data_IF_268537806543
#
_entry.id   IF_268537806543
#
_cell.length_a   1.000
_cell.length_b   1.000
_cell.length_c   1.000
_cell.angle_alpha   90.00
_cell.angle_beta   90.00
_cell.angle_gamma   90.00
#
_symmetry.space_group_name_H-M   'P 1'
#
loop_
_entity.id
_entity.type
_entity.pdbx_description
1 polymer ?
#
# COMPACT_ATOMS: atom_id res chain seq x y z
N UNK A 1 -7.99 6.16 -0.21
CA UNK A 1 -7.71 5.49 0.97
C UNK A 1 -8.78 4.46 1.58
N UNK A 2 -10.25 5.18 1.75
CA UNK A 2 -11.20 4.05 1.90
C UNK A 2 -10.95 2.77 1.56
N UNK A 3 -10.96 2.78 -0.18
CA UNK A 3 -10.88 1.01 -0.42
C UNK A 3 -9.50 0.39 0.07
N UNK A 4 -9.04 0.95 0.23
CA UNK A 4 -7.41 0.54 0.82
C UNK A 4 -7.65 0.23 1.93
N UNK A 5 -8.48 0.85 3.39
CA UNK A 5 -8.42 0.72 4.49
C UNK A 5 -9.29 -0.51 4.66
N UNK A 6 -10.62 -0.65 3.43
CA UNK A 6 -11.14 -1.98 3.92
C UNK A 6 -11.20 -2.96 3.66
N UNK A 7 -9.94 -3.11 2.74
CA UNK A 7 -8.95 -4.22 2.38
C UNK A 7 -8.16 -4.45 3.40
N UNK A 8 -7.34 -4.11 3.84
CA UNK A 8 -6.83 -4.02 5.08
C UNK A 8 -7.37 -4.74 6.15
N UNK A 9 -8.69 -3.84 7.04
CA UNK A 9 -9.79 -3.89 7.97
C UNK A 9 -10.47 -3.70 8.10
N UNK A 10 -11.67 -3.97 7.09
CA UNK A 10 -12.64 -4.48 7.45
C UNK A 10 -13.31 -5.65 8.23
N UNK A 11 -14.09 -4.91 9.32
CA UNK A 11 -15.09 -6.03 10.35
C UNK A 11 -15.48 -6.98 9.47
N UNK A 12 -14.93 -8.23 9.52
CA UNK A 12 -15.56 -9.40 9.16
C UNK A 12 -16.55 -10.02 10.13
N UNK A 13 -17.53 -10.89 9.41
CA UNK A 13 -18.51 -11.67 10.29
C UNK A 13 -19.47 -11.47 10.88
N UNK A 14 -20.04 -10.01 10.54
CA UNK A 14 -20.88 -9.21 10.79
C UNK A 14 -22.12 -9.08 9.70
N UNK A 15 -22.52 -10.04 8.90
CA UNK A 15 -23.31 -10.02 7.64
C UNK A 15 -22.98 -8.64 6.82
N UNK A 16 -22.53 -7.67 6.68
CA UNK A 16 -22.40 -6.66 5.97
C UNK A 16 -21.09 -6.44 5.08
N UNK A 17 -21.90 -6.31 4.12
CA UNK A 17 -20.54 -5.74 2.82
C UNK A 17 -19.07 -6.82 2.89
N UNK A 18 -18.13 -7.02 2.79
CA UNK A 18 -17.14 -7.17 2.42
C UNK A 18 -15.92 -7.26 4.01
N UNK A 19 -14.65 -8.44 4.22
CA UNK A 19 -14.08 -8.65 4.92
C UNK A 19 -12.89 -8.08 4.59
N UNK A 20 -11.76 -7.71 5.43
CA UNK A 20 -10.79 -7.00 5.86
C UNK A 20 -9.97 -8.68 6.15
N UNK A 21 -8.62 -8.24 5.43
CA UNK A 21 -7.18 -9.31 6.00
C UNK A 21 -7.66 -9.49 7.40
N UNK A 22 -7.20 -8.43 8.23
CA UNK A 22 -6.74 -8.28 10.00
C UNK A 22 -8.41 -7.26 10.53
N UNK A 23 -9.40 -8.28 10.84
CA UNK A 23 -10.76 -7.99 11.05
C UNK A 23 -10.54 -7.23 12.71
N UNK A 24 -10.11 -7.14 13.53
CA UNK A 24 -9.29 -6.27 14.64
C UNK A 24 -8.23 -5.75 14.44
N UNK A 25 -7.58 -4.78 14.04
CA UNK A 25 -7.24 -3.79 13.43
C UNK A 25 -7.10 -2.22 14.26
N UNK A 26 -6.59 -1.52 14.24
CA UNK A 26 -6.66 0.16 14.19
C UNK A 26 -5.88 0.56 12.95
N UNK A 27 -6.33 1.35 12.23
CA UNK A 27 -6.19 1.67 11.15
C UNK A 27 -5.84 3.00 11.56
N UNK A 28 -4.93 4.01 11.22
CA UNK A 28 -4.47 5.18 11.03
C UNK A 28 -4.42 6.04 9.83
N UNK A 29 -5.57 6.53 9.60
CA UNK A 29 -5.50 6.74 8.15
C UNK A 29 -4.85 8.78 8.28
N UNK A 30 -3.98 8.38 7.32
CA UNK A 30 -2.94 9.62 7.18
C UNK A 30 -3.21 10.25 5.56
N UNK A 31 -3.70 11.42 5.26
CA UNK A 31 -3.96 12.13 3.83
C UNK A 31 -3.13 13.14 3.62
N UNK A 32 -2.51 12.71 2.62
CA UNK A 32 -1.52 13.62 1.67
C UNK A 32 -1.76 14.02 0.30
N UNK A 33 -2.77 13.07 0.11
CA UNK A 33 -3.40 13.41 -1.75
C UNK A 33 -5.04 13.98 -1.46
N UNK A 34 -4.52 15.14 -2.15
CA UNK A 34 -6.02 15.47 -2.99
C UNK A 34 -7.22 14.84 -3.75
N UNK A 35 -8.13 15.13 -3.76
CA UNK A 35 -9.60 14.20 -4.63
C UNK A 35 -8.69 14.35 -5.89
N UNK A 36 -7.85 14.91 -6.32
CA UNK A 36 -7.13 14.55 -7.52
C UNK A 36 -6.19 13.95 -7.36
N UNK A 37 -5.70 12.68 -6.29
CA UNK A 37 -4.72 12.35 -6.64
C UNK A 37 -3.49 12.62 -6.60
N UNK A 38 -3.48 14.26 -6.02
CA UNK A 38 -2.10 14.81 -6.49
C UNK A 38 -1.69 15.09 -4.87
N UNK A 39 -0.14 14.86 -4.22
CA UNK A 39 0.15 15.20 -3.36
C UNK A 39 1.51 16.00 -3.37
N UNK A 40 2.46 16.09 -2.21
CA UNK A 40 3.61 16.99 -2.12
C UNK A 40 4.71 15.85 -1.41
N UNK A 41 5.68 15.87 -1.86
CA UNK A 41 6.73 14.70 -0.94
C UNK A 41 6.86 15.55 0.30
N UNK A 42 6.99 16.77 0.52
CA UNK A 42 6.62 17.26 2.03
C UNK A 42 5.34 16.78 2.49
N UNK A 43 4.42 16.83 2.02
CA UNK A 43 3.14 16.37 3.19
C UNK A 43 3.34 14.71 2.81
N UNK A 44 3.54 14.04 2.64
CA UNK A 44 3.94 12.80 2.49
C UNK A 44 4.68 12.61 4.15
N UNK A 45 6.11 13.16 3.47
CA UNK A 45 7.41 13.13 4.99
C UNK A 45 6.27 13.24 6.23
N UNK A 46 5.85 14.23 6.02
CA UNK A 46 5.12 14.79 7.25
C UNK A 46 4.10 13.66 8.00
N UNK A 47 3.46 12.98 7.11
CA UNK A 47 2.57 11.53 7.04
C UNK A 47 3.67 10.48 7.65
N UNK A 48 4.82 10.12 7.50
CA UNK A 48 5.56 8.96 7.91
C UNK A 48 6.43 9.60 9.27
N UNK A 49 6.15 10.75 9.42
CA UNK A 49 6.84 11.49 10.86
C UNK A 49 5.61 11.06 11.72
N UNK A 50 4.53 11.31 11.34
CA UNK A 50 3.53 11.11 12.58
C UNK A 50 3.00 9.91 12.20
N UNK A 51 3.35 8.79 11.92
CA UNK A 51 3.38 7.70 12.16
C UNK A 51 4.18 7.06 13.13
N UNK A 52 5.24 7.10 12.61
CA UNK A 52 6.58 6.88 13.56
C UNK A 52 6.30 7.44 15.60
N UNK A 53 5.85 8.96 14.75
CA UNK A 53 5.67 9.76 16.56
C UNK A 53 4.69 8.50 16.84
N UNK A 54 4.00 7.89 16.33
CA UNK A 54 2.27 7.46 16.99
C UNK A 54 2.49 5.94 17.51
N UNK A 55 4.20 5.27 16.87
CA UNK A 55 4.24 3.75 16.87
C UNK A 55 4.09 3.03 16.44
N UNK A 56 3.04 3.26 15.40
CA UNK A 56 2.91 2.21 14.48
C UNK A 56 3.73 1.02 13.90
N UNK A 57 3.14 -0.03 13.56
CA UNK A 57 3.53 -1.52 12.98
C UNK A 57 4.40 -1.51 11.28
N UNK A 58 2.62 -0.94 10.74
CA UNK A 58 3.16 -1.16 9.00
C UNK A 58 2.49 0.00 8.59
N UNK A 59 3.22 0.63 7.48
CA UNK A 59 2.76 1.58 6.57
C UNK A 59 2.34 1.04 5.36
N UNK A 60 1.29 1.32 5.36
CA UNK A 60 0.72 1.11 3.64
C UNK A 60 1.02 2.07 2.73
N UNK A 61 1.80 2.40 1.84
CA UNK A 61 2.37 2.94 0.62
C UNK A 61 1.61 2.40 -0.42
N UNK A 62 -0.08 2.93 -1.05
CA UNK A 62 -0.76 2.73 -2.01
C UNK A 62 -0.43 3.74 -3.23
N UNK A 63 0.64 4.28 -3.55
CA UNK A 63 0.95 5.79 -4.35
C UNK A 63 2.41 5.15 -4.77
N UNK A 64 3.09 6.03 -5.62
CA UNK A 64 4.11 6.09 -6.43
C UNK A 64 4.37 7.35 -7.20
N UNK A 65 5.70 7.78 -7.55
CA UNK A 65 6.04 8.29 -8.30
C UNK A 65 7.23 7.87 -8.84
N UNK A 66 7.61 8.74 -9.95
CA UNK A 66 8.67 8.22 -11.18
C UNK A 66 10.09 9.09 -10.62
N UNK A 67 10.22 10.05 -9.47
CA UNK A 67 11.36 10.93 -9.46
C UNK A 67 11.68 10.69 -7.91
N UNK A 68 12.99 10.33 -7.83
CA UNK A 68 13.92 9.79 -7.03
C UNK A 68 13.62 11.31 -5.73
N UNK A 69 13.16 10.87 -4.07
CA UNK A 69 13.49 11.94 -3.38
C UNK A 69 14.52 11.36 -2.19
N UNK A 70 15.33 12.21 -1.97
CA UNK A 70 16.26 11.71 -1.25
C UNK A 70 15.44 12.13 0.82
N UNK A 71 14.50 12.78 0.33
CA UNK A 71 14.28 13.44 1.59
C UNK A 71 12.97 12.36 2.03
N UNK A 72 12.36 11.60 0.90
CA UNK A 72 11.11 10.50 1.52
C UNK A 72 11.80 9.08 1.57
N UNK A 73 13.17 8.79 1.27
CA UNK A 73 14.30 7.88 1.07
C UNK A 73 14.52 8.15 2.76
N UNK A 74 15.12 9.41 3.48
CA UNK A 74 14.94 9.68 4.70
C UNK A 74 14.40 9.24 5.52
N UNK A 75 12.70 9.79 5.55
CA UNK A 75 12.15 9.70 6.08
C UNK A 75 11.81 7.97 6.32
N UNK A 76 11.76 7.37 5.44
CA UNK A 76 11.56 5.98 5.17
C UNK A 76 12.51 5.39 5.81
N UNK A 77 13.77 5.29 5.80
CA UNK A 77 15.08 4.91 6.61
C UNK A 77 14.50 5.25 8.23
N UNK A 78 14.09 6.49 8.81
CA UNK A 78 13.61 6.56 9.43
C UNK A 78 12.39 5.34 10.22
N UNK A 79 11.55 5.52 9.55
CA UNK A 79 10.45 4.50 10.18
C UNK A 79 11.07 3.12 9.90
N UNK A 80 12.54 2.58 8.91
CA UNK A 80 13.07 1.72 9.35
C UNK A 80 13.73 1.31 10.77
N UNK A 81 14.99 2.30 11.32
CA UNK A 81 15.07 2.50 12.50
C UNK A 81 13.85 2.43 13.48
N UNK A 82 12.85 2.71 13.45
CA UNK A 82 11.68 2.60 14.59
C UNK A 82 11.37 1.43 14.23
N UNK A 83 11.51 0.29 13.24
CA UNK A 83 11.26 -1.02 12.92
C UNK A 83 9.75 -0.95 12.51
N UNK A 84 9.71 -0.01 11.98
CA UNK A 84 8.49 -0.22 10.73
C UNK A 84 8.38 -0.52 9.79
N UNK A 85 7.96 -1.62 9.47
CA UNK A 85 7.40 -2.29 7.80
C UNK A 85 6.83 -1.33 6.71
N UNK A 86 7.16 -1.29 5.85
CA UNK A 86 6.34 -0.20 5.11
C UNK A 86 6.76 -0.89 3.50
N UNK A 87 4.89 -1.06 3.23
CA UNK A 87 4.46 -2.08 2.30
C UNK A 87 4.10 -1.02 1.23
N UNK A 88 4.74 -0.70 0.03
CA UNK A 88 4.84 -0.74 -1.23
C UNK A 88 4.12 -0.90 -2.71
N UNK A 89 3.28 -0.17 -3.04
CA UNK A 89 2.60 -1.06 -4.41
C UNK A 89 3.83 -0.63 -5.51
N UNK A 90 4.13 -1.73 -6.10
CA UNK A 90 5.31 -1.63 -7.35
C UNK A 90 4.75 -1.16 -8.34
N UNK A 91 3.87 -0.47 -8.54
CA UNK A 91 3.53 0.04 -9.60
C UNK A 91 2.38 -0.64 -10.92
N UNK A 92 2.07 0.61 -11.62
CA UNK A 92 1.07 -0.08 -12.75
C UNK A 92 1.25 0.28 -14.27
N UNK A 93 2.01 -0.10 -14.59
CA UNK A 93 2.97 0.50 -15.94
C UNK A 93 3.34 -0.61 -17.04
N UNK A 94 2.87 -2.18 -16.10
CA UNK A 94 3.44 -3.60 -16.25
C UNK A 94 4.89 -3.68 -17.22
N UNK A 95 5.81 -2.77 -16.42
CA UNK A 95 6.92 -2.93 -16.95
C UNK A 95 8.43 -3.24 -15.57
N UNK A 96 9.37 -3.80 -15.96
CA UNK A 96 10.29 -4.23 -14.91
C UNK A 96 10.99 -3.16 -14.31
N UNK A 97 10.91 -3.14 -12.94
CA UNK A 97 11.61 -2.06 -11.83
C UNK A 97 12.91 -2.52 -11.15
N UNK A 98 13.31 -3.70 -11.81
CA UNK A 98 14.70 -3.91 -11.59
C UNK A 98 15.51 -2.54 -12.03
N UNK A 99 15.39 -1.93 -12.92
CA UNK A 99 16.13 -0.60 -12.75
C UNK A 99 16.02 0.84 -12.18
N UNK A 100 15.03 0.47 -11.34
CA UNK A 100 14.65 1.69 -10.06
C UNK A 100 13.82 2.68 -10.87
N UNK A 101 12.39 2.43 -11.27
CA UNK A 101 11.53 3.38 -11.75
C UNK A 101 10.46 3.69 -10.83
N UNK A 102 9.95 3.58 -9.70
CA UNK A 102 8.57 3.80 -9.26
C UNK A 102 8.93 3.51 -7.95
N UNK A 103 9.30 4.93 -7.10
CA UNK A 103 9.72 5.22 -5.65
C UNK A 103 7.79 5.29 -5.22
N UNK A 104 7.78 4.95 -3.93
CA UNK A 104 8.89 4.30 -2.68
C UNK A 104 9.38 3.16 -3.12
N UNK A 105 8.60 2.03 -3.71
CA UNK A 105 8.93 0.66 -4.21
C UNK A 105 10.32 0.33 -4.74
N UNK A 106 11.24 1.50 -5.17
CA UNK A 106 12.12 1.14 -5.87
C UNK A 106 13.71 1.39 -4.74
N UNK A 107 13.51 1.82 -3.59
CA UNK A 107 14.19 2.36 -2.71
C UNK A 107 14.97 0.97 -1.72
N UNK A 108 16.31 0.68 -2.23
CA UNK A 108 16.92 0.49 -1.62
C UNK A 108 17.09 0.17 -0.17
N UNK A 109 16.18 -0.05 0.76
CA UNK A 109 15.89 -0.30 2.30
C UNK A 109 14.86 -1.35 2.65
N UNK A 110 15.48 -2.14 3.41
CA UNK A 110 15.21 -3.71 3.75
C UNK A 110 13.64 -3.82 4.77
N UNK A 111 13.41 -2.33 4.84
CA UNK A 111 11.86 -2.64 5.56
C UNK A 111 10.88 -2.54 4.81
N UNK A 112 11.10 -1.93 3.48
CA UNK A 112 10.41 -2.03 2.14
C UNK A 112 9.80 -3.47 1.96
N UNK A 113 8.71 -3.39 1.80
CA UNK A 113 8.17 -5.01 1.12
C UNK A 113 7.29 -3.91 -0.26
N UNK A 114 7.92 -4.70 -1.10
CA UNK A 114 7.26 -3.95 -2.59
C UNK A 114 5.89 -5.11 -3.02
N UNK A 115 4.82 -4.77 -3.69
CA UNK A 115 4.38 -5.43 -4.10
C UNK A 115 3.67 -5.89 -5.45
N UNK A 116 3.47 -6.52 -5.85
CA UNK A 116 2.61 -6.71 -7.50
C UNK A 116 1.43 -7.18 -7.16
N UNK A 117 0.90 -6.92 -8.75
CA UNK A 117 -0.67 -7.43 -8.68
C UNK A 117 -1.03 -8.81 -9.22
N UNK A 118 -1.54 -9.48 -8.62
CA UNK A 118 -2.25 -10.80 -9.45
C UNK A 118 -3.86 -10.85 -9.59
N UNK A 119 -3.94 -11.14 -10.71
CA UNK A 119 -5.49 -11.51 -10.90
C UNK A 119 -5.64 -12.92 -10.51
N UNK A 120 -7.23 -13.15 -10.28
CA UNK A 120 -7.72 -14.18 -9.97
C UNK A 120 -7.46 -15.90 -9.93
N UNK A 121 -6.17 -16.02 -11.19
CA UNK A 121 -5.43 -17.17 -11.34
C UNK A 121 -4.30 -17.38 -10.97
N UNK A 122 -3.67 -16.20 -10.03
CA UNK A 122 -2.84 -16.05 -9.48
C UNK A 122 -1.61 -15.55 -10.34
N UNK A 123 -2.10 -15.33 -11.81
CA UNK A 123 -1.55 -14.77 -12.57
C UNK A 123 -0.70 -13.41 -12.64
N UNK A 124 0.27 -12.37 -13.11
CA UNK A 124 0.32 -11.32 -12.92
C UNK A 124 -0.60 -10.74 -13.37
N UNK A 125 -0.66 -9.28 -13.07
CA UNK A 125 -2.10 -8.81 -13.68
C UNK A 125 -1.14 -7.85 -14.97
N UNK A 126 -1.64 -7.78 -16.04
CA UNK A 126 -1.00 -7.14 -16.96
C UNK A 126 -0.23 -5.63 -17.11
N UNK A 127 -0.97 -4.62 -16.12
CA UNK A 127 -0.65 -3.89 -15.65
C UNK A 127 0.13 -3.56 -14.50
N UNK A 128 0.45 -4.90 -13.89
CA UNK A 128 1.60 -4.70 -12.96
C UNK A 128 2.71 -4.53 -13.47
N UNK A 129 3.47 -4.19 -12.56
CA UNK A 129 5.16 -3.62 -12.51
C UNK A 129 5.54 -4.82 -11.93
N UNK A 130 6.37 -5.38 -12.20
CA UNK A 130 7.86 -6.69 -11.77
C UNK A 130 9.03 -6.69 -11.81
N UNK A 131 9.66 -7.29 -11.06
CA UNK A 131 10.90 -7.49 -11.10
C UNK A 131 11.61 -8.32 -9.88
N UNK A 132 12.67 -9.43 -10.12
CA UNK A 132 13.16 -9.98 -9.57
C UNK A 132 14.61 -9.80 -8.68
N UNK A 133 14.46 -8.72 -8.61
CA UNK A 133 15.26 -8.03 -7.22
C UNK A 133 14.50 -6.74 -6.69
N UNK A 134 13.36 -6.26 -7.47
CA UNK A 134 12.62 -4.99 -7.08
C UNK A 134 11.11 -5.07 -6.43
N UNK A 135 10.84 -6.64 -6.77
CA UNK A 135 9.49 -6.47 -6.16
C UNK A 135 9.26 -8.19 -5.06
N UNK A 136 9.36 -7.94 -4.11
CA UNK A 136 9.33 -8.94 -2.88
C UNK A 136 8.36 -10.06 -3.29
N UNK A 137 7.13 -9.55 -3.26
CA UNK A 137 5.63 -10.58 -3.71
C UNK A 137 4.65 -9.98 -4.27
N UNK A 138 3.88 -11.43 -4.60
CA UNK A 138 2.49 -10.34 -5.61
C UNK A 138 1.31 -10.83 -4.54
N UNK A 139 0.28 -10.16 -4.77
CA UNK A 139 -1.28 -10.35 -4.17
C UNK A 139 -1.84 -10.02 -4.71
N UNK A 140 -3.24 -10.42 -4.71
CA UNK A 140 -4.43 -9.92 -5.16
C UNK A 140 -5.06 -8.81 -5.71
N UNK A 141 -5.01 -8.24 -6.69
CA UNK A 141 -4.46 -6.35 -7.23
C UNK A 141 -5.50 -6.58 -8.42
N UNK A 142 -6.42 -7.25 -8.79
CA UNK A 142 -7.04 -7.16 -9.87
C UNK A 142 -8.60 -7.48 -9.80
N UNK A 143 -9.11 -6.91 -9.85
CA UNK A 143 -10.97 -6.75 -9.53
C UNK A 143 -11.33 -6.58 -8.39
N UNK A 144 -10.56 -6.18 -7.56
CA UNK A 144 -10.91 -6.11 -5.63
C UNK A 144 -12.15 -5.15 -5.33
N UNK A 145 -12.93 -6.13 -4.83
CA UNK A 145 -14.25 -5.18 -4.53
C UNK A 145 -13.77 -4.87 -2.70
N UNK A 146 -14.09 -3.27 -2.86
CA UNK A 146 -13.92 -2.87 -1.13
C UNK A 146 -14.96 -1.80 -0.93
N UNK A 147 -14.62 -1.28 -0.02
CA UNK A 147 -15.36 -0.27 0.66
C UNK A 147 -14.93 1.42 0.08
N UNK A 148 -16.02 2.31 -0.16
CA UNK A 148 -15.83 3.30 -1.13
C UNK A 148 -16.42 4.12 -0.24
N UNK A 149 -15.79 6.08 -0.27
CA UNK A 149 -15.77 6.48 -0.19
C UNK A 149 -17.45 7.64 -0.53
N UNK A 150 -18.45 6.90 -1.16
CA UNK A 150 -19.23 7.58 -1.75
C UNK A 150 -20.83 7.49 -0.98
N UNK A 151 -20.55 6.76 -0.14
CA UNK A 151 -21.50 6.72 0.96
C UNK A 151 -21.07 5.18 1.99
N UNK A 152 -21.59 5.40 3.12
CA UNK A 152 -21.30 4.84 4.13
C UNK A 152 -21.70 3.03 4.19
N UNK A 153 -22.33 2.71 3.13
CA UNK A 153 -22.81 1.27 2.59
C UNK A 153 -22.36 1.25 0.84
N UNK A 154 -21.57 2.22 0.52
CA UNK A 154 -20.82 2.08 -0.67
C UNK A 154 -19.48 1.29 -0.93
N UNK A 155 -19.97 0.23 -2.41
CA UNK A 155 -18.51 -1.09 -2.29
C UNK A 155 -18.05 -0.45 -3.92
N UNK A 156 -16.69 -0.44 -4.44
CA UNK A 156 -16.36 -0.29 -5.19
C UNK A 156 -15.79 -1.70 -6.07
N UNK A 157 -15.25 -1.67 -7.14
CA UNK A 157 -14.27 -3.13 -7.79
C UNK A 157 -13.28 -2.04 -8.63
N UNK A 158 -12.15 -2.13 -7.87
CA UNK A 158 -11.20 -1.85 -8.27
C UNK A 158 -9.56 -2.30 -8.75
N UNK A 159 -8.70 -2.37 -9.01
CA UNK A 159 -7.55 -2.85 -9.57
C UNK A 159 -6.39 -1.59 -10.02
N UNK A 160 -5.22 -2.56 -9.39
CA UNK A 160 -3.73 -1.89 -9.44
C UNK A 160 -3.03 -2.33 -8.16
N UNK A 161 -1.97 -2.55 -8.54
CA UNK A 161 -0.91 -2.29 -7.51
C UNK A 161 -1.26 -1.97 -6.32
N UNK A 162 -2.19 -1.00 -6.11
CA UNK A 162 -2.63 -0.32 -4.66
C UNK A 162 -3.50 -1.39 -4.24
N UNK A 163 -4.14 -2.48 -4.64
CA UNK A 163 -5.09 -3.20 -4.24
C UNK A 163 -4.34 -4.51 -3.76
N UNK A 164 -3.14 -5.13 -4.10
CA UNK A 164 -2.46 -5.53 -3.84
C UNK A 164 -1.95 -5.24 -2.50
N UNK A 165 -1.03 -4.10 -2.18
CA UNK A 165 -0.28 -3.92 -1.05
C UNK A 165 -1.27 -3.80 0.24
N UNK A 166 -2.38 -3.43 0.15
CA UNK A 166 -3.01 -3.76 1.65
C UNK A 166 -3.48 -4.97 2.34
N UNK A 167 -3.64 -6.08 0.84
CA UNK A 167 -3.66 -7.36 1.24
C UNK A 167 -2.13 -7.77 1.92
N UNK A 168 -1.15 -7.33 1.82
CA UNK A 168 0.01 -7.74 2.54
C UNK A 168 0.14 -6.99 3.62
N UNK A 169 -0.28 -5.88 3.85
CA UNK A 169 -0.81 -5.07 5.14
C UNK A 169 -1.40 -5.73 6.25
N UNK A 170 -2.21 -6.13 5.53
CA UNK A 170 -3.37 -7.09 6.23
C UNK A 170 -2.69 -8.03 7.22
N UNK A 171 -2.13 -8.63 6.06
CA UNK A 171 -1.27 -9.98 6.61
C UNK A 171 -0.22 -9.84 7.73
N UNK A 172 0.22 -8.59 7.68
CA UNK A 172 1.45 -8.59 8.48
C UNK A 172 0.92 -8.28 9.62
N UNK A 173 -0.10 -7.28 9.84
CA UNK A 173 -1.19 -6.85 10.84
C UNK A 173 -1.45 -8.00 11.42
N UNK A 174 -1.76 -9.19 11.41
CA UNK A 174 -2.04 -10.71 11.60
C UNK A 174 -0.70 -11.21 12.59
N UNK A 175 0.34 -10.58 12.34
CA UNK A 175 1.64 -11.28 12.68
C UNK A 175 2.21 -10.64 13.68
N UNK A 176 1.37 -9.26 14.19
CA UNK A 176 2.02 -8.50 14.91
C UNK A 176 0.87 -8.14 16.13
#
# INVERSE_FOLDING_TARGET
GTHVAGTIGAVGNNGVGIAGIAWKVQLMPLRFLTAAGAGTTSANIACIDYAIAHGVSVINASYGSRVYSAAEFAAIASARAAGIIFVAAAGNAGVSTDAGSDYPAAYALDNIVTVAATDRNDSLASFSNYGAGSVDLAAPGEAILSTYYSSDTAYRILGGTSMAAPHVTGALALLK
#
